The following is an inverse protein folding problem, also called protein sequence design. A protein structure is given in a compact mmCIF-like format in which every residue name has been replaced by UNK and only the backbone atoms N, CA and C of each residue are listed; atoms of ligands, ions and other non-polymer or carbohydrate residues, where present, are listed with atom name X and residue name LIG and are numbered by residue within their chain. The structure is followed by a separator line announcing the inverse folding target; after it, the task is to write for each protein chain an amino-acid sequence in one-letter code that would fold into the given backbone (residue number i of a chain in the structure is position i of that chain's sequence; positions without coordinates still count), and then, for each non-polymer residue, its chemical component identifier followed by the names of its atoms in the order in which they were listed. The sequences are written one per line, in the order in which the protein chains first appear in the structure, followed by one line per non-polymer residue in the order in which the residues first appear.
data_IF_187395444439
#
_entry.id   IF_187395444439
#
_cell.length_a   1.000
_cell.length_b   1.000
_cell.length_c   1.000
_cell.angle_alpha   90.00
_cell.angle_beta   90.00
_cell.angle_gamma   90.00
#
_symmetry.space_group_name_H-M   'P 1'
#
loop_
_entity.id
_entity.type
_entity.pdbx_description
1 polymer ?
#
# COMPACT_ATOMS: atom_id res chain seq x y z
N UNK A 1 9.41 8.14 -4.01
CA UNK A 1 8.59 9.06 -4.57
C UNK A 1 9.67 9.76 -4.90
N UNK A 2 9.89 10.00 -6.29
CA UNK A 2 11.13 10.80 -6.09
C UNK A 2 10.97 12.52 -7.06
N UNK A 3 9.90 12.23 -7.66
CA UNK A 3 9.06 13.71 -8.26
C UNK A 3 7.92 13.85 -8.04
N UNK A 4 7.61 15.53 -7.75
CA UNK A 4 6.32 15.95 -6.75
C UNK A 4 6.20 17.12 -8.14
N UNK A 5 4.77 17.39 -7.98
CA UNK A 5 4.35 18.37 -9.15
C UNK A 5 3.15 19.45 -7.88
N UNK A 6 3.27 20.45 -7.96
CA UNK A 6 2.70 21.42 -7.19
C UNK A 6 2.84 22.54 -7.93
N UNK A 7 0.24 22.65 -8.10
CA UNK A 7 0.38 23.78 -9.19
C UNK A 7 -0.69 24.55 -7.78
N UNK A 8 -0.79 25.95 -8.03
CA UNK A 8 -1.26 26.45 -7.02
C UNK A 8 -1.51 27.90 -8.04
N UNK A 9 -2.96 28.50 -7.71
CA UNK A 9 -3.57 29.48 -7.86
C UNK A 9 -2.55 31.11 -7.75
N UNK A 10 -1.89 31.05 -6.50
CA UNK A 10 -1.12 31.96 -5.49
C UNK A 10 -0.05 31.93 -5.60
N UNK A 11 0.87 32.98 -5.80
CA UNK A 11 2.68 33.03 -5.16
C UNK A 11 2.64 32.84 -3.88
N UNK A 12 2.62 33.40 -2.92
CA UNK A 12 2.46 33.24 -1.48
C UNK A 12 2.28 31.68 -1.25
N UNK A 13 1.13 31.03 -1.62
CA UNK A 13 0.89 30.02 -1.49
C UNK A 13 1.46 28.91 -1.88
N UNK A 14 2.38 28.79 -2.88
CA UNK A 14 3.26 28.24 -3.76
C UNK A 14 4.68 28.38 -2.83
N UNK A 15 5.27 29.45 -1.92
CA UNK A 15 6.59 29.71 -1.34
C UNK A 15 5.77 29.05 -0.24
N UNK A 16 4.94 28.97 0.48
CA UNK A 16 4.42 27.82 1.90
C UNK A 16 4.52 26.53 1.51
N UNK A 17 4.03 26.62 0.32
CA UNK A 17 4.00 25.33 0.27
C UNK A 17 5.36 24.56 -0.18
N UNK A 18 5.95 24.99 -0.76
CA UNK A 18 7.58 24.57 -0.78
C UNK A 18 8.09 24.92 0.60
N UNK A 19 8.12 25.73 1.76
CA UNK A 19 8.82 25.44 2.64
C UNK A 19 8.11 24.38 3.60
N UNK A 20 7.04 24.29 3.87
CA UNK A 20 6.70 23.28 4.71
C UNK A 20 6.89 22.16 4.29
N UNK A 21 7.18 21.83 2.30
CA UNK A 21 7.85 20.42 1.92
C UNK A 21 8.82 20.13 2.37
N UNK A 22 9.98 21.75 1.78
CA UNK A 22 11.33 21.17 2.62
C UNK A 22 11.57 20.66 3.83
N UNK A 23 10.54 21.54 4.77
CA UNK A 23 10.45 21.43 6.49
C UNK A 23 10.20 19.08 6.42
N UNK A 24 9.12 19.26 5.53
CA UNK A 24 8.45 17.75 6.13
C UNK A 24 9.73 16.37 5.83
N UNK A 25 10.42 17.08 4.16
CA UNK A 25 11.56 16.57 3.60
C UNK A 25 12.61 16.68 4.30
N UNK A 26 13.39 17.14 5.39
CA UNK A 26 14.51 17.34 5.80
C UNK A 26 13.94 16.51 7.01
N UNK A 27 12.89 16.39 7.91
CA UNK A 27 12.50 15.38 8.76
C UNK A 27 12.52 14.64 8.62
N UNK A 28 12.58 13.65 7.19
CA UNK A 28 12.69 11.89 6.57
C UNK A 28 14.25 12.20 6.41
N UNK A 29 14.64 12.91 6.42
CA UNK A 29 16.65 12.57 6.18
C UNK A 29 16.70 12.93 4.54
N UNK A 30 15.41 13.56 3.94
CA UNK A 30 15.67 13.81 2.53
C UNK A 30 15.92 15.20 2.15
N UNK A 31 16.57 15.82 0.91
CA UNK A 31 16.29 17.11 0.31
C UNK A 31 15.71 17.43 -1.03
N UNK A 32 15.57 17.90 -1.11
CA UNK A 32 15.20 18.77 -2.71
C UNK A 32 16.30 19.33 -3.26
N UNK A 33 15.99 18.86 -5.10
CA UNK A 33 17.65 19.00 -5.02
C UNK A 33 16.93 20.24 -6.59
N UNK A 34 16.97 21.53 -6.23
CA UNK A 34 16.77 22.60 -6.75
C UNK A 34 16.62 22.79 -7.95
N UNK A 35 18.64 22.40 -8.48
CA UNK A 35 18.97 22.22 -9.88
C UNK A 35 17.92 21.10 -10.69
N UNK A 36 17.35 20.32 -9.92
CA UNK A 36 16.98 19.30 -10.81
C UNK A 36 15.37 19.37 -10.88
N UNK A 37 14.97 20.32 -10.10
CA UNK A 37 13.49 20.80 -10.17
C UNK A 37 12.94 22.53 -11.08
N UNK A 38 11.89 22.24 -11.41
CA UNK A 38 11.86 23.64 -12.59
C UNK A 38 10.39 24.11 -11.96
N UNK A 39 10.35 25.09 -12.24
CA UNK A 39 8.99 26.22 -11.92
C UNK A 39 8.42 26.91 -13.01
N UNK A 40 7.00 27.08 -13.20
CA UNK A 40 6.54 27.57 -14.25
C UNK A 40 5.28 28.98 -13.49
N UNK A 41 5.56 30.17 -13.87
CA UNK A 41 4.64 30.82 -13.32
C UNK A 41 3.85 31.49 -14.45
N UNK A 42 2.53 31.33 -14.01
CA UNK A 42 1.34 32.02 -15.25
C UNK A 42 0.40 33.72 -15.13
N UNK A 43 1.18 34.26 -15.54
CA UNK A 43 0.01 35.76 -15.14
C UNK A 43 -0.83 36.18 -16.49
N UNK A 44 -2.29 36.57 -16.37
CA UNK A 44 -2.81 36.76 -16.91
C UNK A 44 -2.78 35.92 -18.55
N UNK A 45 -2.45 34.63 -18.94
CA UNK A 45 -2.43 34.11 -19.90
C UNK A 45 -0.93 34.01 -20.60
N UNK A 46 -0.05 34.93 -19.73
CA UNK A 46 1.85 34.25 -20.16
C UNK A 46 2.25 34.14 -19.08
N UNK A 47 3.26 33.43 -19.75
CA UNK A 47 4.34 33.13 -18.79
C UNK A 47 5.36 34.54 -18.11
N UNK A 48 5.05 34.74 -16.50
CA UNK A 48 5.55 35.29 -16.14
C UNK A 48 7.02 35.11 -15.51
N UNK A 49 7.98 35.93 -16.12
CA UNK A 49 9.27 35.51 -15.64
C UNK A 49 10.02 36.18 -14.79
N UNK A 50 9.47 37.35 -14.01
CA UNK A 50 9.67 37.42 -12.72
C UNK A 50 9.29 36.93 -11.28
N UNK A 51 8.64 35.83 -11.67
CA UNK A 51 8.31 34.85 -10.00
C UNK A 51 8.93 33.68 -10.08
N UNK A 52 9.94 34.13 -9.31
CA UNK A 52 11.08 32.86 -8.68
C UNK A 52 10.72 32.56 -7.73
N UNK A 53 10.97 31.23 -7.42
CA UNK A 53 10.77 30.39 -6.12
C UNK A 53 12.00 29.83 -5.53
N UNK A 54 11.79 29.37 -4.65
CA UNK A 54 13.49 29.19 -3.59
C UNK A 54 13.20 27.39 -2.94
N UNK A 55 13.89 26.76 -2.62
CA UNK A 55 13.75 26.14 -1.75
C UNK A 55 14.91 25.36 -1.39
N UNK A 56 15.27 25.20 0.01
CA UNK A 56 16.27 24.95 0.85
C UNK A 56 17.35 26.03 0.44
N UNK A 57 16.70 26.90 0.32
CA UNK A 57 17.81 28.78 0.19
C UNK A 57 18.39 28.80 -1.17
N UNK A 58 18.26 27.80 -2.19
CA UNK A 58 18.11 27.76 -3.39
C UNK A 58 17.73 28.06 -4.53
N UNK A 59 17.82 28.68 -5.48
CA UNK A 59 16.72 29.07 -6.45
C UNK A 59 16.10 28.21 -7.81
N UNK A 60 15.46 27.91 -7.58
CA UNK A 60 14.74 26.63 -8.63
C UNK A 60 14.42 27.41 -10.30
N UNK A 61 14.98 26.46 -11.01
CA UNK A 61 15.36 27.55 -12.60
C UNK A 61 13.59 27.70 -13.15
N UNK A 62 13.70 28.31 -13.68
CA UNK A 62 12.37 28.28 -14.36
C UNK A 62 12.71 28.14 -15.78
N UNK A 63 11.46 27.51 -16.33
CA UNK A 63 11.15 27.20 -17.70
C UNK A 63 11.71 27.33 -19.20
N UNK A 64 11.57 28.75 -18.75
CA UNK A 64 12.50 29.68 -20.00
C UNK A 64 13.94 29.66 -19.61
N UNK A 65 15.00 29.30 -18.23
CA UNK A 65 15.93 29.43 -18.05
C UNK A 65 16.40 27.82 -18.40
N UNK A 66 16.21 26.89 -17.99
CA UNK A 66 16.26 25.48 -18.62
C UNK A 66 15.26 24.51 -18.56
N UNK A 67 15.12 23.98 -19.88
CA UNK A 67 13.68 23.05 -20.40
C UNK A 67 13.76 21.89 -19.11
N UNK A 68 12.84 21.46 -19.20
CA UNK A 68 12.83 20.70 -17.90
C UNK A 68 11.99 19.35 -18.58
N UNK A 69 12.87 17.98 -18.12
CA UNK A 69 11.96 16.68 -18.82
C UNK A 69 11.10 15.76 -17.25
N UNK A 70 9.70 15.60 -17.74
CA UNK A 70 9.04 15.08 -16.94
C UNK A 70 8.18 14.22 -17.73
N UNK A 71 7.96 12.76 -17.31
CA UNK A 71 7.10 11.71 -17.65
C UNK A 71 7.77 11.50 -19.10
N UNK A 72 8.80 11.47 -19.41
CA UNK A 72 9.65 11.65 -20.75
C UNK A 72 9.58 11.99 -21.38
N UNK A 73 8.72 13.42 -21.67
CA UNK A 73 8.77 14.90 -22.06
C UNK A 73 9.50 15.93 -21.57
N UNK A 74 10.20 16.42 -22.70
CA UNK A 74 10.53 17.79 -22.71
C UNK A 74 9.45 19.15 -22.41
N UNK A 75 9.36 19.81 -21.79
CA UNK A 75 8.92 21.36 -21.64
C UNK A 75 9.50 21.96 -21.74
N UNK A 76 9.07 23.12 -22.32
CA UNK A 76 10.19 24.22 -22.95
C UNK A 76 8.93 25.41 -22.45
N UNK A 77 9.37 27.15 -22.58
CA UNK A 77 8.96 28.19 -22.07
C UNK A 77 7.60 28.82 -23.48
N UNK A 78 7.69 27.34 -24.70
CA UNK A 78 6.59 27.83 -25.58
C UNK A 78 5.68 27.19 -25.10
N UNK A 79 5.57 26.34 -24.33
CA UNK A 79 4.70 24.99 -23.72
C UNK A 79 3.45 25.04 -24.97
N UNK A 80 4.08 24.90 -26.27
CA UNK A 80 3.38 24.30 -27.67
C UNK A 80 3.86 22.23 -27.77
N UNK A 81 3.06 21.75 -28.15
CA UNK A 81 3.30 20.93 -28.42
C UNK A 81 3.51 20.30 -29.76
N UNK A 82 4.28 21.05 -30.41
CA UNK A 82 4.51 21.21 -31.43
C UNK A 82 5.73 19.72 -31.56
N UNK A 83 6.90 20.33 -30.99
CA UNK A 83 8.40 19.17 -30.70
C UNK A 83 7.62 18.28 -29.91
N UNK A 84 6.86 17.76 -29.40
CA UNK A 84 6.44 16.53 -28.58
C UNK A 84 6.16 15.83 -29.41
N UNK A 85 5.67 16.05 -31.06
CA UNK A 85 4.86 14.98 -31.96
C UNK A 85 6.05 14.46 -32.74
N UNK A 86 7.13 15.10 -32.91
CA UNK A 86 8.72 14.26 -33.90
C UNK A 86 9.07 14.12 -32.51
N UNK A 87 9.62 14.26 -31.28
CA UNK A 87 10.14 13.26 -30.13
C UNK A 87 9.71 11.65 -30.17
N UNK A 88 7.90 11.74 -29.49
CA UNK A 88 7.66 11.09 -30.05
C UNK A 88 8.27 10.00 -30.91
N UNK A 89 7.29 10.29 -32.41
CA UNK A 89 8.10 9.45 -33.23
C UNK A 89 9.58 8.84 -33.50
N UNK A 90 10.24 10.11 -32.62
CA UNK A 90 11.72 9.33 -32.90
C UNK A 90 12.13 8.62 -31.64
N UNK A 91 11.60 8.57 -30.13
CA UNK A 91 11.87 7.46 -29.81
C UNK A 91 10.65 6.26 -29.66
N UNK A 92 9.66 6.19 -30.27
CA UNK A 92 9.13 5.15 -30.91
C UNK A 92 10.00 4.47 -32.03
N UNK A 93 10.56 4.63 -33.10
CA UNK A 93 11.32 4.37 -33.91
C UNK A 93 12.35 3.66 -33.21
N UNK A 94 13.11 4.60 -32.37
CA UNK A 94 14.46 4.09 -31.42
C UNK A 94 13.80 2.92 -30.92
N UNK A 95 13.03 3.18 -30.15
CA UNK A 95 12.25 1.69 -28.98
C UNK A 95 11.98 0.59 -30.35
N UNK A 96 11.46 0.67 -31.21
CA UNK A 96 10.97 -0.23 -32.30
C UNK A 96 12.16 -1.14 -32.86
N UNK A 97 13.36 -0.16 -32.97
CA UNK A 97 14.91 -0.84 -33.63
C UNK A 97 15.45 -1.43 -32.37
N UNK A 98 15.01 -1.03 -31.26
CA UNK A 98 15.74 -1.68 -29.82
C UNK A 98 15.02 -3.15 -29.99
N UNK A 99 13.85 -3.52 -29.90
CA UNK A 99 13.33 -4.37 -30.08
C UNK A 99 13.58 -5.31 -31.26
N UNK A 100 13.88 -5.19 -32.30
CA UNK A 100 14.31 -5.58 -33.11
C UNK A 100 15.45 -6.30 -33.06
N UNK A 101 16.51 -4.93 -32.61
CA UNK A 101 17.56 -5.73 -32.21
C UNK A 101 18.11 -7.00 -31.27
N UNK A 102 16.68 -6.81 -30.06
CA UNK A 102 16.95 -7.68 -29.25
C UNK A 102 16.87 -9.59 -29.42
N UNK A 103 17.64 -10.15 -28.55
CA UNK A 103 17.80 -11.43 -28.95
C UNK A 103 16.96 -12.56 -28.48
N UNK A 104 15.71 -11.67 -28.61
CA UNK A 104 14.26 -12.57 -28.65
C UNK A 104 13.85 -13.07 -29.76
N UNK A 105 12.93 -14.32 -29.89
CA UNK A 105 12.68 -14.84 -31.46
C UNK A 105 11.33 -13.58 -31.51
N UNK A 106 11.16 -14.01 -32.83
CA UNK A 106 10.12 -13.10 -33.64
C UNK A 106 8.59 -13.09 -32.60
N UNK A 107 7.81 -14.40 -32.34
CA UNK A 107 7.34 -14.36 -30.84
C UNK A 107 7.16 -13.68 -29.99
N UNK A 108 8.41 -13.51 -29.48
CA UNK A 108 8.47 -12.75 -27.48
C UNK A 108 8.80 -10.86 -28.05
N UNK A 109 8.88 -10.79 -28.87
CA UNK A 109 9.32 -9.46 -29.52
C UNK A 109 7.97 -8.84 -29.39
N UNK A 110 6.70 -9.68 -29.52
CA UNK A 110 4.94 -9.24 -29.82
C UNK A 110 4.62 -9.29 -28.13
N UNK A 111 5.53 -10.07 -27.55
CA UNK A 111 4.88 -10.79 -26.16
C UNK A 111 5.35 -9.23 -25.12
N UNK A 112 6.12 -8.43 -25.68
CA UNK A 112 6.39 -7.73 -24.60
C UNK A 112 5.16 -6.90 -23.85
N UNK A 113 3.63 -7.45 -24.80
CA UNK A 113 2.91 -5.97 -24.53
C UNK A 113 1.58 -6.92 -23.14
N UNK A 114 2.19 -7.96 -22.37
CA UNK A 114 1.34 -8.64 -21.91
C UNK A 114 -0.46 -8.94 -21.43
N UNK A 115 -0.74 -10.31 -20.99
CA UNK A 115 -2.22 -10.59 -21.34
C UNK A 115 -2.86 -9.75 -20.57
N UNK A 116 -3.39 -8.97 -21.10
CA UNK A 116 -4.46 -7.82 -20.38
C UNK A 116 -5.60 -7.50 -21.84
N UNK A 117 -6.54 -7.33 -22.16
CA UNK A 117 -7.35 -7.46 -22.44
C UNK A 117 -7.11 -6.66 -23.75
N UNK A 118 -6.52 -7.20 -24.72
CA UNK A 118 -5.70 -6.08 -25.70
C UNK A 118 -5.91 -4.88 -26.38
N UNK A 119 -5.76 -3.84 -26.15
CA UNK A 119 -6.39 -2.16 -26.57
C UNK A 119 -5.45 -2.17 -27.75
N UNK A 120 -5.65 -2.51 -29.02
CA UNK A 120 -4.67 -1.88 -30.30
C UNK A 120 -4.69 -1.02 -30.36
N UNK A 121 -3.44 -0.11 -30.39
CA UNK A 121 -3.70 0.93 -30.93
C UNK A 121 -3.46 1.53 -32.20
N UNK A 122 -3.78 0.66 -33.01
CA UNK A 122 -4.41 0.67 -34.46
C UNK A 122 -5.84 0.83 -34.55
N UNK A 123 -6.69 0.61 -33.25
CA UNK A 123 -8.19 0.55 -33.36
C UNK A 123 -8.62 1.76 -32.21
N UNK A 124 -7.41 2.11 -32.15
CA UNK A 124 -8.17 3.25 -30.98
C UNK A 124 -8.08 4.83 -31.66
N UNK A 125 -8.44 5.71 -30.79
CA UNK A 125 -8.44 7.36 -31.52
C UNK A 125 -8.34 8.41 -30.41
N UNK A 126 -7.75 9.42 -30.53
CA UNK A 126 -7.67 10.85 -29.85
C UNK A 126 -7.89 10.62 -28.68
N UNK A 127 -8.32 10.42 -27.50
CA UNK A 127 -7.83 10.77 -25.97
C UNK A 127 -7.39 9.33 -25.51
N UNK A 128 -8.25 8.10 -26.14
CA UNK A 128 -7.47 6.45 -25.77
C UNK A 128 -5.71 6.88 -26.30
N UNK A 129 -5.56 7.17 -27.53
CA UNK A 129 -4.41 6.36 -27.71
C UNK A 129 -3.01 7.61 -27.18
N UNK A 130 -3.52 8.92 -26.40
CA UNK A 130 -2.90 9.75 -25.33
C UNK A 130 -2.12 9.21 -24.14
N UNK A 131 -3.93 8.51 -24.14
CA UNK A 131 -3.94 7.35 -22.75
C UNK A 131 -2.69 6.47 -22.99
N UNK A 132 -2.87 5.81 -23.65
CA UNK A 132 -1.87 4.46 -24.32
C UNK A 132 -0.57 4.88 -23.94
N UNK A 133 0.01 5.89 -24.92
CA UNK A 133 1.40 6.56 -25.16
C UNK A 133 1.49 7.28 -23.44
N UNK A 134 0.69 7.92 -22.72
CA UNK A 134 1.31 8.31 -21.32
C UNK A 134 1.39 7.28 -20.32
N UNK A 135 0.52 5.90 -20.46
CA UNK A 135 0.41 4.62 -19.85
C UNK A 135 2.17 4.59 -20.23
N UNK A 136 2.14 4.02 -21.37
CA UNK A 136 3.89 3.61 -21.91
C UNK A 136 5.20 4.47 -21.69
N UNK A 137 4.94 5.28 -21.22
CA UNK A 137 5.94 6.52 -21.02
C UNK A 137 5.94 6.53 -19.10
N UNK A 138 5.44 6.18 -18.66
CA UNK A 138 5.17 6.03 -17.38
C UNK A 138 5.60 5.07 -16.95
N UNK A 139 5.48 3.14 -17.61
CA UNK A 139 6.14 2.01 -17.35
C UNK A 139 7.34 2.28 -17.74
N UNK A 140 7.78 2.83 -18.78
CA UNK A 140 9.43 3.11 -19.09
C UNK A 140 9.89 4.42 -17.59
N UNK A 141 9.77 4.94 -17.29
CA UNK A 141 10.02 5.74 -16.19
C UNK A 141 10.20 4.93 -14.89
N UNK A 142 9.04 4.16 -14.82
CA UNK A 142 8.86 3.36 -13.52
C UNK A 142 9.92 1.82 -13.53
N UNK A 143 10.23 1.74 -14.74
CA UNK A 143 11.21 0.83 -14.93
C UNK A 143 12.50 0.99 -14.23
N UNK A 144 13.15 2.19 -15.13
CA UNK A 144 14.62 3.03 -14.76
C UNK A 144 14.30 3.54 -12.85
N UNK A 145 13.16 3.56 -12.68
CA UNK A 145 13.38 4.02 -10.90
C UNK A 145 13.26 2.69 -10.09
N UNK A 146 12.54 1.77 -10.48
CA UNK A 146 12.63 0.02 -10.18
C UNK A 146 14.09 -0.18 -10.10
N UNK A 147 14.90 -0.01 -11.64
CA UNK A 147 16.33 -0.85 -11.65
C UNK A 147 17.29 -0.08 -10.98
N UNK A 148 16.85 1.61 -10.70
CA UNK A 148 17.81 2.39 -9.35
C UNK A 148 17.60 1.41 -8.41
N UNK A 149 16.27 1.24 -7.78
CA UNK A 149 15.93 1.18 -6.17
C UNK A 149 16.28 -0.17 -6.07
N UNK A 150 16.37 -1.18 -6.98
CA UNK A 150 16.92 -2.68 -6.87
C UNK A 150 18.40 -2.65 -6.52
N UNK A 151 19.06 -1.63 -7.51
CA UNK A 151 20.47 -1.33 -7.19
C UNK A 151 20.93 -0.86 -5.64
N UNK A 152 19.81 -0.30 -5.27
CA UNK A 152 19.91 0.37 -3.54
C UNK A 152 19.80 -1.24 -2.81
N UNK A 153 21.24 -1.61 -2.03
CA UNK A 153 20.25 -3.38 -1.18
C UNK A 153 19.74 -2.57 -0.22
N UNK A 154 20.00 -1.32 0.89
CA UNK A 154 19.47 -0.86 1.80
C UNK A 154 17.85 -0.44 1.98
N UNK A 155 17.89 0.92 0.91
CA UNK A 155 16.86 1.91 0.64
C UNK A 155 15.94 1.09 -0.05
N UNK A 156 16.48 -0.34 -0.93
CA UNK A 156 15.90 -0.43 -2.22
C UNK A 156 15.12 -1.79 -1.60
N UNK A 157 14.93 -2.36 -0.09
CA UNK A 157 14.59 -3.44 0.49
C UNK A 157 12.57 -3.62 -0.02
N UNK A 158 12.13 -2.39 0.06
CA UNK A 158 10.85 -2.71 -0.08
C UNK A 158 10.30 -3.04 -1.48
N UNK A 159 11.41 -3.22 -2.75
CA UNK A 159 11.27 -4.24 -3.78
C UNK A 159 10.76 -5.26 -3.86
N UNK A 160 11.39 -5.88 -2.79
CA UNK A 160 11.19 -7.50 -2.34
C UNK A 160 9.87 -8.01 -1.73
N UNK A 161 8.63 -6.90 -1.17
CA UNK A 161 8.09 -7.01 -0.39
C UNK A 161 6.69 -7.30 -1.62
N UNK A 162 6.60 -8.41 -2.43
CA UNK A 162 5.67 -8.65 -3.19
C UNK A 162 4.58 -9.03 -2.87
N UNK A 163 4.37 -9.44 -1.58
CA UNK A 163 2.85 -10.15 -1.26
C UNK A 163 2.61 -9.20 -0.41
N UNK A 164 2.93 -7.93 -0.41
CA UNK A 164 2.27 -6.85 -0.04
C UNK A 164 1.60 -5.86 -0.54
N UNK A 165 0.43 -4.97 -0.49
CA UNK A 165 0.06 -4.49 -1.05
C UNK A 165 0.42 -2.92 -1.27
N UNK A 166 0.61 -2.40 -2.11
CA UNK A 166 1.36 -0.85 -2.57
C UNK A 166 0.80 0.19 -1.02
N UNK A 167 1.36 1.15 -0.45
CA UNK A 167 0.63 1.96 0.37
C UNK A 167 0.96 2.89 -0.33
N UNK A 168 -0.20 4.22 -0.69
CA UNK A 168 0.39 5.35 -1.69
C UNK A 168 0.50 5.78 -0.22
N UNK A 169 1.42 7.34 -0.35
CA UNK A 169 0.92 8.73 0.50
C UNK A 169 0.13 9.22 -0.25
N UNK A 170 -0.96 9.85 0.09
CA UNK A 170 -1.84 10.71 -0.89
C UNK A 170 -1.37 12.21 -0.19
N UNK A 171 -1.65 13.27 -1.36
CA UNK A 171 -1.34 14.55 -0.85
C UNK A 171 -2.10 14.89 0.80
N UNK A 172 -3.03 14.81 0.81
CA UNK A 172 -3.34 15.21 2.29
C UNK A 172 -2.99 14.41 3.06
N UNK A 173 -2.55 13.07 3.38
CA UNK A 173 -1.80 12.04 4.22
C UNK A 173 -0.50 13.26 4.29
N UNK A 174 0.23 13.49 3.51
CA UNK A 174 1.64 14.52 3.56
C UNK A 174 0.86 15.40 4.26
N UNK A 175 0.22 16.44 4.27
CA UNK A 175 -0.32 17.70 4.86
C UNK A 175 -1.07 17.84 5.88
N UNK A 176 -1.83 16.49 6.00
CA UNK A 176 -2.48 16.66 7.67
C UNK A 176 -2.12 15.84 8.57
N UNK A 177 -1.46 14.55 8.07
CA UNK A 177 -0.56 13.98 9.36
C UNK A 177 0.61 14.82 9.77
N UNK A 178 0.93 14.17 11.64
CA UNK A 178 1.85 14.83 12.01
C UNK A 178 3.09 14.36 11.00
N UNK A 179 4.23 15.21 11.45
CA UNK A 179 5.32 15.42 10.98
C UNK A 179 6.19 14.56 11.30
N UNK A 180 6.70 14.03 12.49
CA UNK A 180 7.07 12.84 13.23
C UNK A 180 6.28 11.48 12.79
N UNK A 181 5.16 11.34 11.80
CA UNK A 181 4.78 10.19 12.01
C UNK A 181 5.10 9.93 10.22
N UNK A 182 4.93 10.84 9.81
CA UNK A 182 5.17 10.81 8.05
C UNK A 182 6.91 10.31 7.85
N UNK A 183 7.52 11.37 8.79
CA UNK A 183 9.00 10.91 9.11
C UNK A 183 9.53 9.16 9.26
N UNK A 184 8.75 8.91 10.16
CA UNK A 184 8.62 7.77 10.70
C UNK A 184 8.57 6.67 9.33
N UNK A 185 7.10 6.56 8.86
CA UNK A 185 7.00 5.93 7.89
C UNK A 185 8.45 6.10 6.82
N UNK A 186 8.59 7.17 6.11
CA UNK A 186 9.15 7.16 5.20
C UNK A 186 10.65 6.60 5.69
N UNK A 187 11.21 7.28 6.63
CA UNK A 187 12.45 6.93 6.96
C UNK A 187 12.31 5.12 7.39
N UNK A 188 11.34 4.74 8.07
CA UNK A 188 11.13 2.95 8.15
C UNK A 188 11.43 2.19 6.82
N UNK A 189 10.76 2.93 5.90
CA UNK A 189 10.61 2.19 4.53
C UNK A 189 12.05 1.86 3.53
N UNK A 190 12.83 3.06 3.83
CA UNK A 190 14.09 3.56 3.42
C UNK A 190 15.50 2.93 4.81
N UNK A 191 14.92 2.58 5.57
CA UNK A 191 15.77 2.13 6.22
C UNK A 191 16.91 3.52 7.17
N UNK A 192 16.25 4.39 7.00
CA UNK A 192 16.88 5.93 7.58
C UNK A 192 16.55 6.11 8.87
N UNK A 193 15.92 5.04 9.36
CA UNK A 193 15.58 5.68 10.98
C UNK A 193 16.99 5.20 12.00
N UNK A 194 17.10 6.51 12.78
CA UNK A 194 18.47 6.17 13.76
C UNK A 194 18.31 5.13 15.03
N UNK A 195 18.67 3.81 14.12
CA UNK A 195 19.03 2.58 14.67
C UNK A 195 20.47 2.99 15.20
N UNK A 196 21.14 1.89 16.40
CA UNK A 196 22.29 2.10 16.59
C UNK A 196 23.53 1.82 15.12
N UNK A 197 22.77 0.43 14.33
CA UNK A 197 22.99 -0.34 13.66
C UNK A 197 23.37 1.41 12.34
N UNK A 198 22.39 1.93 12.47
CA UNK A 198 22.39 3.34 11.18
C UNK A 198 23.30 4.45 11.59
N UNK A 199 23.56 4.63 12.98
CA UNK A 199 24.14 5.20 13.91
C UNK A 199 25.71 4.93 13.80
N UNK A 200 26.10 3.79 13.89
CA UNK A 200 27.55 3.44 13.60
C UNK A 200 27.77 3.89 11.94
N UNK A 201 26.96 3.32 11.28
CA UNK A 201 27.32 3.48 9.45
C UNK A 201 27.51 5.18 9.37
N UNK A 202 26.65 5.74 9.81
CA UNK A 202 26.46 7.35 9.71
C UNK A 202 27.70 7.47 10.42
N UNK A 203 28.84 7.29 11.23
CA UNK A 203 30.01 7.56 11.69
C UNK A 203 29.41 8.62 13.30
N UNK A 204 28.03 8.06 13.86
CA UNK A 204 27.53 8.78 14.85
C UNK A 204 28.06 8.29 15.97
N UNK A 205 28.32 6.93 15.89
CA UNK A 205 27.79 6.30 17.58
C UNK A 205 29.44 4.96 16.87
N UNK A 206 30.28 4.29 18.22
CA UNK A 206 30.64 3.08 17.56
C UNK A 206 30.07 2.15 18.07
N UNK A 207 29.20 1.90 18.60
CA UNK A 207 28.42 0.94 19.12
C UNK A 207 27.18 0.27 18.32
N UNK A 208 27.03 -0.76 17.54
CA UNK A 208 25.30 -1.12 17.08
C UNK A 208 24.71 -1.65 17.85
N UNK A 209 25.20 -1.91 19.09
CA UNK A 209 24.28 -3.16 19.42
C UNK A 209 23.08 -2.29 20.79
N UNK A 210 21.73 -3.07 20.68
CA UNK A 210 21.08 -2.21 21.32
C UNK A 210 20.96 -2.63 23.34
N UNK A 211 21.36 -1.29 23.89
CA UNK A 211 21.27 -1.19 25.05
C UNK A 211 20.81 -2.13 26.09
N UNK A 212 18.91 -2.24 25.71
CA UNK A 212 17.87 -2.99 26.19
C UNK A 212 18.26 -4.74 26.10
N UNK A 213 19.17 -5.04 25.09
CA UNK A 213 18.93 -6.44 24.76
C UNK A 213 20.43 -7.04 24.15
N UNK A 214 21.77 -5.83 24.40
CA UNK A 214 22.53 -6.24 23.45
C UNK A 214 22.88 -6.81 21.97
N UNK A 215 22.16 -7.24 21.61
CA UNK A 215 22.13 -7.70 20.39
C UNK A 215 21.77 -6.01 19.06
N UNK A 216 23.23 -6.33 17.85
CA UNK A 216 22.97 -5.43 17.08
C UNK A 216 21.25 -4.50 16.71
N UNK A 217 21.24 -3.41 17.31
CA UNK A 217 20.02 -2.00 16.97
C UNK A 217 20.09 -2.36 15.73
N UNK A 218 18.99 -3.27 14.64
CA UNK A 218 18.65 -2.53 13.35
C UNK A 218 17.39 -2.42 13.40
N UNK A 219 16.91 -1.70 12.53
CA UNK A 219 15.00 -1.20 12.01
C UNK A 219 14.29 -2.71 12.81
N UNK A 220 15.25 -3.88 12.06
CA UNK A 220 14.01 -4.66 11.90
C UNK A 220 14.22 -5.60 13.27
N UNK A 221 15.11 -5.42 13.67
CA UNK A 221 15.69 -5.74 15.20
C UNK A 221 14.50 -4.68 16.45
N UNK A 222 14.22 -3.81 15.97
CA UNK A 222 13.41 -3.41 17.05
C UNK A 222 12.05 -3.41 16.91
N UNK A 223 11.98 -2.88 15.47
CA UNK A 223 10.31 -3.55 15.45
C UNK A 223 9.45 -5.03 15.41
N UNK A 224 10.62 -5.97 15.12
CA UNK A 224 10.11 -7.28 15.56
C UNK A 224 10.78 -8.46 15.60
N UNK A 225 11.99 -8.54 16.17
CA UNK A 225 12.50 -9.46 15.81
C UNK A 225 13.66 -9.30 17.38
N UNK A 226 13.66 -8.57 18.43
CA UNK A 226 13.83 -8.48 19.61
C UNK A 226 13.35 -9.46 20.81
N UNK A 227 14.32 -9.84 21.06
CA UNK A 227 13.96 -11.08 22.12
C UNK A 227 13.38 -10.62 23.66
N UNK A 228 13.89 -9.14 23.92
CA UNK A 228 13.35 -8.75 25.78
C UNK A 228 12.43 -7.93 24.97
N UNK A 229 12.41 -7.48 24.02
CA UNK A 229 10.91 -6.45 23.44
C UNK A 229 9.92 -7.58 23.46
N UNK A 230 9.81 -8.79 22.64
CA UNK A 230 9.10 -9.79 23.03
C UNK A 230 8.60 -9.95 24.49
N UNK A 231 9.35 -10.50 24.88
CA UNK A 231 8.72 -10.78 26.53
C UNK A 231 8.12 -9.62 27.75
N UNK A 232 8.85 -8.29 27.43
CA UNK A 232 8.34 -7.63 27.39
C UNK A 232 6.58 -7.02 26.98
N UNK A 233 6.33 -7.62 25.99
CA UNK A 233 4.92 -7.83 25.38
C UNK A 233 4.41 -6.97 24.03
N UNK A 234 5.66 -6.15 24.10
CA UNK A 234 5.97 -4.86 23.33
C UNK A 234 5.10 -5.20 21.74
N UNK A 235 5.17 -6.31 21.48
CA UNK A 235 4.68 -7.05 19.75
C UNK A 235 3.43 -7.35 20.03
N UNK A 236 2.74 -7.48 21.36
CA UNK A 236 1.75 -8.60 21.62
C UNK A 236 1.04 -7.07 21.94
N UNK A 237 1.15 -6.16 22.47
CA UNK A 237 0.36 -4.97 22.45
C UNK A 237 0.06 -4.43 21.04
N UNK A 238 0.70 -4.47 20.00
CA UNK A 238 0.75 -4.09 19.03
C UNK A 238 0.04 -4.92 18.03
N UNK A 239 -0.08 -5.98 18.21
CA UNK A 239 -0.69 -7.05 17.97
C UNK A 239 -2.09 -6.63 18.09
N UNK A 240 -2.24 -6.81 19.35
CA UNK A 240 -3.77 -6.86 20.27
C UNK A 240 -4.25 -5.25 19.62
N UNK A 241 -3.66 -4.28 19.09
CA UNK A 241 -4.41 -2.93 18.80
C UNK A 241 -4.49 -3.41 17.22
N UNK A 242 -4.17 -3.76 16.53
CA UNK A 242 -4.70 -4.21 15.13
C UNK A 242 -5.60 -5.46 14.80
N UNK A 243 -5.63 -6.37 16.34
CA UNK A 243 -6.66 -7.49 16.18
C UNK A 243 -7.73 -7.18 16.79
N UNK A 244 -7.80 -5.71 17.86
CA UNK A 244 -9.11 -5.09 18.09
C UNK A 244 -10.05 -4.46 17.22
N UNK A 245 -8.75 -4.27 16.12
CA UNK A 245 -9.74 -2.69 15.07
C UNK A 245 -10.10 -4.19 13.78
N UNK A 246 -9.25 -5.72 13.65
CA UNK A 246 -10.07 -6.12 12.72
C UNK A 246 -11.14 -6.98 13.04
N UNK A 247 -11.16 -7.32 14.52
CA UNK A 247 -12.02 -7.93 14.86
C UNK A 247 -13.22 -7.04 15.00
N UNK A 248 -13.29 -5.58 15.09
CA UNK A 248 -14.36 -4.76 14.68
C UNK A 248 -15.12 -4.89 13.36
N UNK A 249 -14.11 -4.44 12.31
CA UNK A 249 -14.31 -5.13 11.11
C UNK A 249 -15.28 -5.75 10.71
N UNK A 250 -14.96 -7.31 11.00
CA UNK A 250 -15.52 -8.16 10.81
C UNK A 250 -16.94 -8.28 11.50
N UNK A 251 -16.78 -7.79 12.82
CA UNK A 251 -17.88 -8.23 13.69
C UNK A 251 -19.05 -6.79 13.16
N UNK A 252 -18.83 -5.90 12.41
CA UNK A 252 -19.78 -4.75 11.68
C UNK A 252 -20.27 -4.89 10.22
N UNK A 253 -19.24 -5.51 9.90
CA UNK A 253 -19.89 -6.06 8.13
C UNK A 253 -20.77 -7.54 8.40
N UNK A 254 -20.43 -7.95 9.98
CA UNK A 254 -21.94 -9.40 9.67
C UNK A 254 -23.27 -8.17 10.12
N UNK A 255 -23.44 -7.16 10.95
CA UNK A 255 -24.33 -6.30 11.20
C UNK A 255 -25.04 -5.90 9.89
N UNK A 256 -24.61 -6.14 8.84
CA UNK A 256 -24.87 -5.15 7.75
C UNK A 256 -25.71 -5.97 6.37
N UNK A 257 -25.43 -7.20 6.78
CA UNK A 257 -26.18 -8.26 6.07
C UNK A 257 -27.35 -8.74 6.60
N UNK A 258 -28.33 -7.41 5.57
CA UNK A 258 -29.72 -7.48 5.80
C UNK A 258 -30.04 -8.96 4.29
N UNK A 259 -31.00 -9.45 4.25
CA UNK A 259 -31.21 -10.36 3.03
C UNK A 259 -31.66 -9.61 2.28
N UNK A 260 -31.23 -10.36 0.64
CA UNK A 260 -30.33 -9.77 -0.14
C UNK A 260 -32.73 -9.27 -0.70
N UNK A 261 -32.97 -8.17 -0.30
CA UNK A 261 -34.17 -8.20 -1.17
C UNK A 261 -33.38 -7.86 -2.51
N UNK A 262 -34.14 -8.75 -3.72
CA UNK A 262 -34.04 -8.79 -5.15
C UNK A 262 -34.88 -7.49 -5.63
N UNK A 263 -33.91 -6.00 -5.32
CA UNK A 263 -34.84 -5.13 -6.19
C UNK A 263 -34.19 -5.28 -7.78
N UNK A 264 -35.18 -6.03 -8.45
CA UNK A 264 -35.00 -5.41 -9.83
C UNK A 264 -35.93 -4.12 -10.22
N UNK A 265 -34.63 -3.19 -9.94
CA UNK A 265 -34.70 -1.67 -10.77
C UNK A 265 -34.93 -1.71 -11.65
N UNK A 266 -36.36 -2.06 -12.54
CA UNK A 266 -36.93 -1.74 -13.76
C UNK A 266 -36.74 0.11 -14.06
N UNK A 267 -35.85 0.13 -14.81
CA UNK A 267 -36.29 1.43 -15.39
C UNK A 267 -36.69 1.35 -16.32
N UNK A 268 -38.44 2.38 -16.22
CA UNK A 268 -39.34 2.86 -17.29
C UNK A 268 -38.84 4.15 -17.64
N UNK A 269 -38.68 4.48 -19.19
CA UNK A 269 -39.06 5.53 -19.86
C UNK A 269 -40.70 5.85 -19.39
N UNK A 270 -40.27 7.42 -19.24
CA UNK A 270 -42.08 8.37 -19.47
C UNK A 270 -42.18 8.31 -20.57
N UNK A 271 -43.14 7.84 -20.95
CA UNK A 271 -44.22 7.60 -22.23
C UNK A 271 -43.91 6.34 -22.97
N UNK A 272 -44.58 5.13 -23.06
CA UNK A 272 -44.32 4.07 -23.26
C UNK A 272 -44.06 3.49 -24.75
N UNK A 273 -42.96 3.21 -25.19
CA UNK A 273 -42.60 2.27 -26.05
C UNK A 273 -42.03 2.65 -26.86
N UNK A 274 -40.87 1.57 -26.81
CA UNK A 274 -40.09 0.86 -27.51
C UNK A 274 -38.49 0.21 -26.62
N UNK A 275 -38.93 -1.11 -26.85
CA UNK A 275 -38.10 -2.53 -26.18
C UNK A 275 -36.48 -2.12 -26.78
N UNK A 276 -35.21 -1.84 -26.36
CA UNK A 276 -33.94 -1.58 -26.16
C UNK A 276 -33.63 -3.64 -26.70
N UNK A 277 -33.13 -3.81 -28.03
CA UNK A 277 -32.67 -4.84 -28.25
C UNK A 277 -31.32 -5.00 -27.51
N UNK A 278 -30.60 -4.33 -26.23
CA UNK A 278 -29.55 -4.62 -26.17
C UNK A 278 -29.84 -4.76 -24.58
N UNK A 279 -29.44 -6.59 -24.87
CA UNK A 279 -29.83 -7.09 -23.71
C UNK A 279 -29.07 -7.18 -22.40
N UNK A 280 -29.19 -6.43 -21.71
CA UNK A 280 -28.16 -6.52 -20.38
C UNK A 280 -28.71 -7.74 -19.46
N UNK A 281 -27.45 -8.56 -20.57
CA UNK A 281 -26.94 -9.91 -19.18
C UNK A 281 -27.09 -9.47 -17.88
N UNK A 282 -27.53 -9.66 -17.08
CA UNK A 282 -27.68 -9.56 -15.41
C UNK A 282 -26.51 -10.35 -15.08
N UNK A 283 -24.83 -9.54 -15.32
CA UNK A 283 -23.90 -9.73 -15.07
C UNK A 283 -24.14 -10.01 -13.49
N UNK A 284 -24.25 -11.55 -13.40
CA UNK A 284 -24.72 -11.79 -11.41
C UNK A 284 -23.24 -12.33 -11.39
N UNK A 285 -22.85 -10.91 -10.64
CA UNK A 285 -21.33 -10.82 -10.22
C UNK A 285 -21.01 -11.07 -8.67
N UNK A 286 -22.48 -11.58 -8.17
CA UNK A 286 -22.17 -11.89 -6.76
C UNK A 286 -21.80 -13.22 -6.65
N UNK A 287 -20.26 -12.82 -6.70
CA UNK A 287 -19.65 -14.22 -6.20
C UNK A 287 -20.06 -14.22 -4.96
N UNK A 288 -20.03 -15.70 -4.59
CA UNK A 288 -20.94 -16.28 -3.16
C UNK A 288 -20.13 -15.72 -1.99
N UNK A 289 -20.30 -15.23 -1.16
CA UNK A 289 -19.29 -15.33 0.34
C UNK A 289 -19.06 -16.44 0.79
N UNK A 290 -18.06 -15.86 1.97
CA UNK A 290 -17.70 -17.33 2.70
C UNK A 290 -18.95 -17.21 3.58
N UNK A 291 -19.55 -16.28 3.92
CA UNK A 291 -20.87 -16.01 5.52
C UNK A 291 -22.03 -16.26 4.42
N UNK A 292 -22.34 -16.28 3.36
CA UNK A 292 -23.56 -16.20 2.75
C UNK A 292 -24.66 -17.43 3.32
N UNK A 293 -23.95 -18.70 3.45
CA UNK A 293 -24.34 -20.07 3.62
C UNK A 293 -25.51 -19.81 4.99
N UNK A 294 -25.50 -18.72 5.86
CA UNK A 294 -26.25 -18.56 6.86
C UNK A 294 -26.28 -17.53 7.37
N UNK A 295 -27.05 -17.05 8.65
CA UNK A 295 -27.11 -16.20 9.37
C UNK A 295 -26.86 -16.01 10.83
N UNK A 296 -26.57 -17.11 11.22
CA UNK A 296 -26.00 -17.53 13.07
C UNK A 296 -24.67 -17.07 13.18
N UNK A 297 -23.90 -16.74 12.43
CA UNK A 297 -22.63 -16.89 12.39
C UNK A 297 -22.18 -16.05 13.34
N UNK A 298 -20.97 -16.48 14.42
CA UNK A 298 -20.67 -15.93 15.61
C UNK A 298 -19.25 -15.54 15.70
N UNK A 299 -18.74 -14.51 16.05
CA UNK A 299 -17.14 -13.99 16.29
C UNK A 299 -16.70 -13.66 17.55
N UNK A 300 -15.96 -14.13 17.41
CA UNK A 300 -14.87 -14.02 18.84
C UNK A 300 -13.77 -13.90 18.62
N UNK A 301 -12.69 -13.35 19.60
CA UNK A 301 -11.24 -12.82 19.28
C UNK A 301 -11.02 -12.87 20.59
N UNK A 302 -9.39 -13.62 20.57
CA UNK A 302 -8.14 -13.93 22.23
C UNK A 302 -8.00 -12.46 22.02
N UNK A 303 -9.03 -11.48 23.34
CA UNK A 303 -8.78 -10.73 23.49
C UNK A 303 -9.84 -10.47 25.07
N UNK A 304 -9.71 -9.76 25.57
CA UNK A 304 -10.32 -9.46 27.54
C UNK A 304 -11.63 -9.28 26.95
N UNK A 305 -12.03 -8.57 26.18
CA UNK A 305 -13.79 -7.62 25.59
C UNK A 305 -14.54 -8.16 24.73
N UNK A 306 -14.04 -9.16 24.22
CA UNK A 306 -14.30 -10.11 22.99
C UNK A 306 -15.39 -11.57 24.00
N UNK A 307 -16.13 -11.72 22.92
CA UNK A 307 -16.60 -13.02 23.45
C UNK A 307 -15.69 -14.16 23.26
N UNK A 308 -15.76 -15.35 24.62
CA UNK A 308 -14.91 -16.41 24.53
C UNK A 308 -14.65 -17.07 23.07
N UNK A 309 -13.59 -17.81 22.58
CA UNK A 309 -14.03 -18.62 21.72
C UNK A 309 -14.90 -20.34 21.85
N UNK A 310 -16.16 -20.40 21.01
CA UNK A 310 -16.69 -21.59 21.50
C UNK A 310 -15.78 -22.64 21.56
N UNK A 311 -17.05 -23.31 22.17
CA UNK A 311 -16.18 -24.64 23.06
C UNK A 311 -15.36 -25.72 22.48
N UNK A 312 -15.70 -26.31 21.44
CA UNK A 312 -15.04 -27.10 20.23
C UNK A 312 -13.74 -26.50 20.40
N UNK A 313 -13.18 -25.26 19.70
CA UNK A 313 -11.92 -24.94 19.87
C UNK A 313 -11.24 -24.11 21.61
N UNK A 314 -12.21 -24.06 22.57
CA UNK A 314 -11.55 -23.73 24.01
C UNK A 314 -10.99 -25.16 24.75
N UNK A 315 -11.62 -26.61 24.23
CA UNK A 315 -11.06 -27.70 24.36
C UNK A 315 -9.96 -28.19 24.08
N UNK A 316 -9.21 -27.22 22.57
CA UNK A 316 -7.87 -27.46 22.57
C UNK A 316 -6.86 -26.87 23.25
N UNK A 317 -5.54 -26.99 23.19
CA UNK A 317 -4.66 -26.57 23.58
C UNK A 317 -4.68 -24.98 22.63
N UNK A 318 -5.13 -24.91 21.80
CA UNK A 318 -4.49 -23.91 20.30
C UNK A 318 -5.35 -22.50 20.37
N UNK A 319 -5.19 -21.37 20.41
CA UNK A 319 -5.89 -20.16 20.15
C UNK A 319 -5.81 -19.52 19.32
N UNK A 320 -6.40 -19.56 18.12
CA UNK A 320 -6.72 -18.89 17.01
C UNK A 320 -6.93 -16.97 17.48
N UNK A 321 -6.92 -16.30 17.16
CA UNK A 321 -6.83 -15.12 17.24
C UNK A 321 -7.78 -14.38 16.91
N UNK A 322 -8.81 -14.86 15.86
CA UNK A 322 -10.59 -14.63 15.82
C UNK A 322 -10.87 -16.03 15.00
N UNK A 323 -11.57 -16.30 16.07
CA UNK A 323 -13.02 -17.65 15.26
C UNK A 323 -14.37 -17.27 15.15
N UNK A 324 -14.58 -17.34 13.71
CA UNK A 324 -16.12 -16.98 13.25
C UNK A 324 -16.72 -18.26 13.21
N UNK A 325 -17.98 -19.01 13.80
CA UNK A 325 -18.27 -19.93 13.76
C UNK A 325 -19.72 -19.83 13.15
N UNK A 326 -20.53 -21.11 13.10
CA UNK A 326 -22.22 -21.37 12.81
C UNK A 326 -22.19 -22.22 13.08
N UNK A 327 -23.29 -22.09 14.33
CA UNK A 327 -23.99 -23.84 15.28
C UNK A 327 -24.61 -24.47 14.08
N UNK A 328 -25.37 -23.89 13.11
CA UNK A 328 -26.20 -24.31 12.59
C UNK A 328 -25.72 -25.54 11.34
N UNK A 329 -24.35 -24.79 10.97
CA UNK A 329 -24.02 -25.42 9.84
C UNK A 329 -22.64 -26.45 9.89
N UNK A 330 -22.57 -26.08 11.08
CA UNK A 330 -21.17 -26.20 11.86
C UNK A 330 -19.82 -26.10 10.88
N UNK A 331 -19.55 -25.21 10.31
CA UNK A 331 -18.59 -24.05 9.96
C UNK A 331 -17.80 -23.24 11.09
N UNK A 332 -16.44 -23.40 10.79
CA UNK A 332 -15.53 -22.85 11.75
C UNK A 332 -14.27 -22.14 10.85
N UNK A 333 -14.25 -20.49 11.18
CA UNK A 333 -13.42 -20.18 10.07
C UNK A 333 -12.61 -19.41 11.03
N UNK A 334 -11.37 -20.33 10.95
CA UNK A 334 -10.15 -19.69 12.04
C UNK A 334 -9.20 -18.91 11.22
N UNK A 335 -9.17 -17.16 11.70
CA UNK A 335 -8.24 -16.01 11.37
C UNK A 335 -7.01 -15.78 12.31
N UNK A 336 -5.89 -16.52 12.01
CA UNK A 336 -4.67 -16.02 12.52
C UNK A 336 -4.03 -15.02 12.25
N UNK A 337 -4.56 -13.50 12.94
CA UNK A 337 -3.62 -12.70 12.67
C UNK A 337 -1.63 -12.18 12.41
N UNK A 338 -0.75 -12.48 11.90
CA UNK A 338 0.51 -12.15 12.18
C UNK A 338 0.92 -10.43 11.72
N UNK A 339 1.76 -9.52 12.89
CA UNK A 339 2.34 -8.66 12.19
C UNK A 339 4.11 -8.45 12.24
N UNK A 340 4.47 -8.85 10.85
CA UNK A 340 6.17 -9.42 10.85
C UNK A 340 6.54 -8.37 10.17
N UNK A 341 7.66 -8.26 10.35
CA UNK A 341 8.52 -7.50 9.21
C UNK A 341 8.30 -7.71 8.09
N UNK A 342 8.28 -6.89 6.75
CA UNK A 342 7.59 -7.04 5.66
C UNK A 342 8.22 -7.97 4.87
N UNK A 343 9.58 -8.71 5.26
CA UNK A 343 10.24 -9.45 4.54
C UNK A 343 10.56 -10.59 4.92
N UNK A 344 9.65 -10.89 5.93
CA UNK A 344 9.09 -12.11 6.76
C UNK A 344 7.66 -12.64 6.76
N UNK A 345 7.11 -12.10 5.82
CA UNK A 345 5.75 -12.09 5.38
C UNK A 345 5.18 -13.17 4.82
N UNK A 346 5.82 -13.97 3.66
CA UNK A 346 5.26 -15.07 3.46
C UNK A 346 5.81 -16.25 4.16
N UNK A 347 7.12 -16.09 4.86
CA UNK A 347 7.32 -17.27 5.77
C UNK A 347 6.36 -17.41 7.06
N UNK A 348 6.40 -16.16 6.99
CA UNK A 348 4.93 -16.22 8.54
C UNK A 348 4.06 -16.71 8.28
N UNK A 349 3.29 -16.38 6.44
CA UNK A 349 1.85 -17.21 6.47
C UNK A 349 2.01 -18.68 6.31
N UNK A 350 3.15 -19.40 5.76
CA UNK A 350 3.34 -20.89 5.66
C UNK A 350 3.59 -21.33 7.15
N UNK A 351 4.35 -20.47 7.82
CA UNK A 351 4.20 -21.06 9.36
C UNK A 351 3.09 -21.25 9.18
N UNK A 352 2.00 -20.30 10.01
CA UNK A 352 0.80 -20.13 10.25
C UNK A 352 -0.22 -20.93 9.69
N UNK A 353 -0.15 -21.73 8.62
CA UNK A 353 -1.10 -22.37 7.78
C UNK A 353 -0.44 -23.83 8.44
N UNK A 354 0.53 -24.16 8.42
CA UNK A 354 1.01 -25.62 8.90
C UNK A 354 0.15 -25.77 10.54
N UNK A 355 0.15 -24.70 11.23
CA UNK A 355 0.10 -24.48 12.73
C UNK A 355 -0.96 -25.36 13.56
N UNK A 356 -1.96 -24.71 12.05
CA UNK A 356 -3.23 -25.83 12.78
C UNK A 356 -3.92 -26.62 11.84
N UNK A 357 -3.63 -27.23 10.98
CA UNK A 357 -3.46 -28.23 10.53
C UNK A 357 -3.76 -29.41 10.89
N UNK A 358 -3.41 -30.13 12.35
CA UNK A 358 -4.04 -31.42 13.15
C UNK A 358 -5.29 -30.93 13.25
N UNK A 359 -5.56 -30.03 13.78
CA UNK A 359 -7.02 -29.27 14.25
C UNK A 359 -8.18 -29.38 13.58
N UNK A 360 -7.68 -28.80 12.06
CA UNK A 360 -8.39 -29.15 10.83
C UNK A 360 -9.06 -30.25 10.82
N UNK A 361 -8.06 -31.00 10.69
CA UNK A 361 -8.27 -32.71 10.30
C UNK A 361 -9.34 -33.14 11.62
N UNK A 362 -9.32 -32.79 12.90
CA UNK A 362 -9.81 -33.38 14.40
C UNK A 362 -11.90 -33.12 13.80
N UNK A 363 -11.49 -31.39 13.74
CA UNK A 363 -12.85 -30.54 13.26
C UNK A 363 -13.62 -31.35 12.34
N UNK A 364 -12.50 -31.78 11.40
CA UNK A 364 -13.66 -32.59 10.20
C UNK A 364 -14.15 -34.01 10.52
N UNK A 365 -13.51 -34.40 11.66
CA UNK A 365 -13.71 -36.09 11.58
C UNK A 365 -14.85 -35.49 12.62
N UNK A 366 -15.28 -34.72 13.82
CA UNK A 366 -16.31 -34.21 14.53
C UNK A 366 -17.19 -33.32 13.52
N UNK A 367 -17.18 -33.84 12.04
CA UNK A 367 -18.28 -33.05 11.56
C UNK A 367 -18.29 -31.70 11.05
N UNK A 368 -17.25 -30.79 11.31
CA UNK A 368 -17.07 -29.63 11.18
C UNK A 368 -16.92 -28.69 9.48
N UNK A 369 -16.85 -28.16 8.98
CA UNK A 369 -16.22 -27.22 7.64
C UNK A 369 -15.28 -26.80 8.59
N UNK A 370 -13.86 -27.05 8.63
CA UNK A 370 -12.60 -25.77 9.21
C UNK A 370 -12.16 -25.60 8.18
N UNK A 371 -12.18 -24.15 8.27
CA UNK A 371 -11.13 -23.37 7.51
C UNK A 371 -10.07 -22.20 8.51
N UNK A 372 -8.70 -22.17 8.18
CA UNK A 372 -7.60 -21.57 8.54
C UNK A 372 -7.19 -20.33 7.39
N UNK A 373 -7.46 -19.14 7.72
CA UNK A 373 -6.86 -17.95 7.57
C UNK A 373 -6.01 -17.24 7.79
N UNK A 374 -4.56 -18.01 7.71
CA UNK A 374 -3.71 -16.68 7.95
C UNK A 374 -3.47 -15.07 7.23
N UNK A 375 -3.08 -14.22 7.87
CA UNK A 375 -3.12 -13.02 7.43
C UNK A 375 -2.52 -11.76 8.37
N UNK A 376 -1.61 -11.88 7.33
CA UNK A 376 -0.80 -10.46 7.91
C UNK A 376 -0.14 -9.00 7.61
N UNK A 377 -0.14 -8.00 8.36
CA UNK A 377 -0.12 -7.02 8.03
C UNK A 377 1.33 -6.49 8.32
N UNK A 378 2.07 -5.98 7.74
CA UNK A 378 3.89 -5.27 8.17
C UNK A 378 3.47 -4.52 8.97
N UNK A 379 4.67 -4.73 10.09
CA UNK A 379 4.97 -3.90 11.14
C UNK A 379 5.02 -2.51 10.55
N UNK A 380 5.09 -2.08 9.43
CA UNK A 380 5.07 -0.18 8.78
C UNK A 380 3.97 -0.31 8.53
N UNK A 381 2.93 -0.62 8.35
CA UNK A 381 1.26 -0.97 7.96
C UNK A 381 1.25 -1.21 6.32
N UNK A 382 2.25 -2.22 5.81
CA UNK A 382 1.89 -2.28 4.75
C UNK A 382 1.32 -4.07 4.79
N UNK A 383 0.00 -3.96 4.28
CA UNK A 383 -1.12 -4.66 4.33
C UNK A 383 -1.04 -6.06 3.21
N UNK A 384 -0.67 -7.16 3.69
CA UNK A 384 -0.67 -8.67 2.94
C UNK A 384 -1.52 -8.94 2.05
N UNK A 385 -1.68 -9.22 0.93
CA UNK A 385 -2.28 -10.04 0.03
C UNK A 385 -3.44 -10.88 0.52
N UNK A 386 -3.33 -11.44 1.89
CA UNK A 386 -3.93 -12.18 2.31
C UNK A 386 -5.07 -11.59 3.29
N UNK A 387 -4.81 -10.29 3.80
CA UNK A 387 -5.81 -9.42 4.29
C UNK A 387 -6.90 -8.91 3.79
N UNK A 388 -6.64 -8.95 1.92
CA UNK A 388 -6.87 -8.09 1.46
C UNK A 388 -8.26 -9.42 0.29
N UNK A 389 -7.71 -10.28 0.57
CA UNK A 389 -8.64 -12.08 0.56
C UNK A 389 -9.49 -12.31 1.24
N UNK A 390 -8.98 -11.84 2.79
CA UNK A 390 -9.85 -12.23 3.28
C UNK A 390 -11.29 -11.79 3.68
N UNK A 391 -10.99 -10.14 3.42
CA UNK A 391 -12.38 -8.91 3.21
C UNK A 391 -13.26 -9.31 1.73
N UNK A 392 -12.31 -9.87 1.30
CA UNK A 392 -13.11 -10.09 -0.30
C UNK A 392 -13.94 -11.79 0.10
N UNK A 393 -13.11 -12.45 0.64
CA UNK A 393 -14.02 -13.69 1.04
C UNK A 393 -15.23 -13.33 1.67
N UNK A 394 -14.82 -12.24 2.78
CA UNK A 394 -16.23 -11.67 3.63
C UNK A 394 -17.38 -10.75 3.04
N UNK A 395 -16.93 -11.09 1.59
CA UNK A 395 -17.87 -9.91 1.43
C UNK A 395 -17.86 -8.65 1.23
N UNK A 396 -17.10 -8.03 2.00
CA UNK A 396 -16.61 -6.20 2.44
C UNK A 396 -15.89 -5.95 1.14
N UNK A 397 -16.09 -5.33 0.32
CA UNK A 397 -16.31 -4.90 -1.24
C UNK A 397 -15.71 -2.91 -0.98
N UNK A 398 -15.46 -2.98 -2.08
CA UNK A 398 -15.45 -1.28 -2.34
C UNK A 398 -14.77 -0.29 -1.24
N UNK A 399 -15.19 0.60 -1.08
CA UNK A 399 -14.61 1.64 -0.07
C UNK A 399 -15.00 1.17 1.81
N UNK A 400 -15.84 0.30 1.84
CA UNK A 400 -15.54 -0.53 2.97
C UNK A 400 -14.06 -1.36 3.53
N UNK A 401 -14.22 -1.93 1.89
CA UNK A 401 -13.00 -2.75 2.38
C UNK A 401 -11.39 -1.85 2.55
N UNK A 402 -11.17 -0.57 1.51
CA UNK A 402 -10.38 0.34 1.70
C UNK A 402 -10.26 0.78 2.75
N UNK A 403 -11.75 1.83 3.59
CA UNK A 403 -11.35 2.13 4.59
C UNK A 403 -10.61 1.10 5.77
N UNK A 404 -11.17 -0.13 5.83
CA UNK A 404 -11.08 -1.50 6.62
C UNK A 404 -9.13 -1.50 6.38
N UNK A 405 -8.48 -1.99 5.47
CA UNK A 405 -7.72 -2.25 5.91
C UNK A 405 -6.33 -0.93 5.89
N UNK A 406 -6.78 0.33 5.15
CA UNK A 406 -6.08 1.24 5.72
C UNK A 406 -5.95 1.80 7.27
N UNK A 407 -7.22 1.65 7.84
CA UNK A 407 -7.69 1.46 9.00
C UNK A 407 -6.14 0.58 9.73
N UNK A 408 -6.45 -0.66 9.83
CA UNK A 408 -5.51 -1.80 10.04
C UNK A 408 -4.11 -1.53 9.75
N UNK A 409 -3.50 -0.28 8.49
CA UNK A 409 -2.52 -0.40 8.14
C UNK A 409 -1.79 0.52 8.92
N UNK A 410 -2.89 1.71 9.31
CA UNK A 410 -2.34 2.41 10.27
C UNK A 410 -2.24 2.27 11.60
N UNK A 411 -2.99 1.49 12.26
CA UNK A 411 -2.73 0.95 13.45
C UNK A 411 -1.52 -0.10 13.91
N UNK A 412 -1.31 -0.81 12.64
CA UNK A 412 0.28 -1.44 12.73
C UNK A 412 1.10 -0.32 12.62
N UNK A 413 1.17 0.46 12.30
CA UNK A 413 2.51 1.65 11.75
C UNK A 413 2.51 2.55 13.14
N UNK A 414 1.33 2.74 13.30
CA UNK A 414 1.27 4.16 14.92
C UNK A 414 1.91 3.30 15.76
N UNK A 415 1.53 1.92 16.39
CA UNK A 415 1.54 1.15 17.23
C UNK A 415 3.73 0.87 17.25
N UNK A 416 3.89 0.29 15.72
CA UNK A 416 5.41 0.18 15.50
C UNK A 416 6.41 2.12 15.89
N UNK A 417 5.55 2.85 15.41
CA UNK A 417 5.95 4.45 15.92
C UNK A 417 6.36 4.48 17.20
N UNK A 418 5.23 4.06 18.06
CA UNK A 418 5.27 4.17 19.69
C UNK A 418 6.24 3.23 19.95
N UNK A 419 6.60 1.89 19.74
CA UNK A 419 7.28 0.53 19.84
C UNK A 419 9.19 1.46 19.44
N UNK A 420 9.59 2.39 18.59
CA UNK A 420 10.28 2.30 18.08
C UNK A 420 10.71 4.16 19.07
N UNK A 421 9.64 4.62 19.52
CA UNK A 421 10.20 5.93 20.23
C UNK A 421 10.57 5.61 21.52
N UNK A 422 10.25 4.66 22.08
CA UNK A 422 10.44 4.04 23.15
C UNK A 422 11.45 2.82 23.27
N UNK A 423 12.14 2.43 22.19
CA UNK A 423 13.25 1.22 21.64
C UNK A 423 14.02 0.94 22.50
N UNK A 424 14.81 2.31 23.37
CA UNK A 424 15.64 2.08 24.87
C UNK A 424 15.34 2.69 25.85
N UNK A 425 14.08 2.54 26.35
CA UNK A 425 13.43 2.61 27.47
C UNK A 425 13.55 0.82 28.24
N UNK A 426 13.71 1.13 29.64
CA UNK A 426 13.57 -0.76 30.44
C UNK A 426 12.35 -1.06 30.28
N UNK A 427 11.98 -0.23 30.96
CA UNK A 427 10.32 -0.94 31.30
C UNK A 427 9.13 -0.36 31.05
N UNK A 428 8.47 -0.46 30.17
CA UNK A 428 7.19 0.07 29.35
C UNK A 428 5.79 0.45 30.97
N UNK A 429 5.81 1.32 31.70
CA UNK A 429 4.67 1.47 32.65
C UNK A 429 3.42 0.76 31.75
N UNK A 430 2.60 0.07 32.55
CA UNK A 430 1.60 -0.74 31.93
C UNK A 430 0.38 -0.01 32.64
N UNK A 431 -0.01 1.24 31.28
CA UNK A 431 -0.59 1.82 31.44
C UNK A 431 -2.14 0.72 31.13
#
# INVERSE_FOLDING_TARGET
MDDTTIICSKEDETRRMLTRLNDLMSWCRMEFKPRKSCSLSIRRGKVDEATTFTVAEQQIPTVNQEPFKSLGKWYDSSMKDISCGAETLEVASESLLAINKCGLESKFKIWGLGPTTAKWWSKTEGKEKRDMIIDEIRNKEDSTRVQKAVQQPQQGQWKNWDTSIQRSLTWNDIWLRAPLRISFLIRSVYDLLPSNANLVRWGKNDDPTRPLCQGRQTTEHVLSSCKVALSQRRYTWRHNRVLQERASVISTAKGEIHPSSTSSTVFSTEGGVKKWHGGSIPINTHRKGLLDDCDDWVVSADLPEWEKHPDVIRKTALRPDIVIHSASTQKIIMVELTVPYESRMEEAHAFKEGKYLDLTKELKKDCYEAKVIPVEIGARGFVGSSAYGLLSKLSIGGNKRTKALRLLAETAENSSRWIWSRRNEGLLHND
#
